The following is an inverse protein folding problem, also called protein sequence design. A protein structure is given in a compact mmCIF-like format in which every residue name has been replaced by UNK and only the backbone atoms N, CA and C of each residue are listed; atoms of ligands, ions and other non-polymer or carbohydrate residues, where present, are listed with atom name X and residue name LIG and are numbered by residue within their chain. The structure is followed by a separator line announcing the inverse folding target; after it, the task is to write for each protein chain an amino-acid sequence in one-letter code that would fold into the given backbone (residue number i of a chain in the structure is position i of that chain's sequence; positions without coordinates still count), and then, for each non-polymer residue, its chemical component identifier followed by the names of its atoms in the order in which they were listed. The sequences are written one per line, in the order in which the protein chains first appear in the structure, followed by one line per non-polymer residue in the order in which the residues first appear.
data_IF_653617065041
#
_entry.id   IF_653617065041
#
_cell.length_a   1.000
_cell.length_b   1.000
_cell.length_c   1.000
_cell.angle_alpha   90.00
_cell.angle_beta   90.00
_cell.angle_gamma   90.00
#
_symmetry.space_group_name_H-M   'P 1'
#
loop_
_entity.id
_entity.type
_entity.pdbx_description
1 polymer ?
#
# COMPACT_ATOMS: atom_id res chain seq x y z
N UNK A 1 17.21 6.81 -15.93
CA UNK A 1 16.56 7.54 -14.69
C UNK A 1 16.54 6.42 -14.10
N UNK A 2 16.55 6.69 -12.71
CA UNK A 2 16.19 6.04 -11.63
C UNK A 2 15.13 5.37 -11.68
N UNK A 3 15.11 3.58 -11.27
CA UNK A 3 13.99 2.98 -10.95
C UNK A 3 12.85 3.32 -9.71
N UNK A 4 13.82 3.89 -8.74
CA UNK A 4 12.70 4.08 -7.53
C UNK A 4 12.67 5.33 -6.76
N UNK A 5 12.43 6.17 -6.12
CA UNK A 5 12.08 7.42 -5.53
C UNK A 5 11.74 7.19 -3.92
N UNK A 6 12.70 7.67 -3.37
CA UNK A 6 11.99 7.89 -1.51
C UNK A 6 12.56 9.37 -1.56
N UNK A 7 11.75 9.45 -0.73
CA UNK A 7 11.91 11.47 0.05
C UNK A 7 11.03 11.18 1.17
N UNK A 8 11.58 11.89 2.19
CA UNK A 8 11.47 12.34 3.68
C UNK A 8 11.14 13.85 4.18
N UNK A 9 10.03 13.78 4.54
CA UNK A 9 9.39 15.23 4.82
C UNK A 9 8.98 15.25 6.27
N UNK A 10 10.58 15.82 7.06
CA UNK A 10 10.59 15.44 8.63
C UNK A 10 9.88 16.99 8.80
N UNK A 11 9.24 16.97 10.38
CA UNK A 11 8.84 17.51 10.91
C UNK A 11 9.64 17.55 12.74
N UNK A 12 9.12 18.13 13.13
CA UNK A 12 9.13 18.02 14.83
C UNK A 12 8.93 16.87 15.55
N UNK A 13 7.64 16.58 15.47
CA UNK A 13 7.05 15.63 15.89
C UNK A 13 6.85 13.95 15.05
N UNK A 14 6.57 14.56 13.72
CA UNK A 14 6.17 13.74 13.13
C UNK A 14 6.66 13.60 11.53
N UNK A 15 7.07 12.81 10.73
CA UNK A 15 7.55 12.76 9.40
C UNK A 15 6.52 11.80 8.35
N UNK A 16 6.61 12.34 7.34
CA UNK A 16 5.93 12.02 6.21
C UNK A 16 6.84 10.94 4.96
N UNK A 17 6.38 10.08 4.67
CA UNK A 17 7.76 9.62 3.38
C UNK A 17 7.09 8.82 2.45
N UNK A 18 7.52 9.55 1.27
CA UNK A 18 6.69 9.02 0.32
C UNK A 18 7.90 7.94 -0.88
N UNK A 19 7.59 6.99 -0.92
CA UNK A 19 8.62 5.98 -2.00
C UNK A 19 7.66 5.20 -2.89
N UNK A 20 8.14 5.63 -3.64
CA UNK A 20 7.78 4.57 -5.13
C UNK A 20 9.38 3.60 -5.78
N UNK A 21 8.51 2.84 -5.25
CA UNK A 21 9.68 1.12 -5.29
C UNK A 21 9.78 0.48 -6.47
N UNK A 22 9.23 0.77 -7.67
CA UNK A 22 9.47 0.93 -9.45
C UNK A 22 9.10 1.67 -10.26
N UNK A 23 9.21 2.17 -11.27
CA UNK A 23 8.24 2.55 -12.29
C UNK A 23 7.37 1.82 -12.88
N UNK A 24 7.81 0.72 -13.11
CA UNK A 24 6.68 0.03 -12.99
C UNK A 24 5.47 -0.81 -13.00
N UNK A 25 5.46 -0.72 -11.27
CA UNK A 25 4.35 -0.77 -10.78
C UNK A 25 3.32 0.08 -10.34
N UNK A 26 2.08 -0.28 -10.53
CA UNK A 26 1.13 0.86 -10.72
C UNK A 26 0.91 1.87 -9.54
N UNK A 27 1.60 2.25 -8.26
CA UNK A 27 1.44 2.86 -6.95
C UNK A 27 2.73 3.03 -6.70
N UNK A 28 2.36 3.95 -5.39
CA UNK A 28 3.85 3.70 -3.95
C UNK A 28 3.49 3.86 -2.84
N UNK A 29 3.62 4.34 -2.20
CA UNK A 29 3.55 4.11 -0.34
C UNK A 29 3.65 5.32 -0.03
N UNK A 30 2.83 5.77 0.66
CA UNK A 30 2.76 6.69 1.76
C UNK A 30 2.97 6.69 3.12
N UNK A 31 4.13 6.90 3.55
CA UNK A 31 4.49 6.54 5.08
C UNK A 31 4.10 7.70 6.12
N UNK A 32 3.55 7.27 7.21
CA UNK A 32 3.98 8.41 8.20
C UNK A 32 4.40 7.61 9.46
N UNK A 33 5.66 8.33 10.18
CA UNK A 33 6.04 7.88 11.32
C UNK A 33 6.13 9.29 12.36
N UNK A 34 6.12 9.26 13.93
CA UNK A 34 6.28 9.83 15.22
C UNK A 34 7.31 10.00 15.42
N UNK A 35 7.58 10.98 16.41
CA UNK A 35 9.09 10.86 17.21
C UNK A 35 8.61 11.11 18.62
N UNK A 36 9.32 9.77 19.59
CA UNK A 36 8.83 9.64 20.83
C UNK A 36 9.71 10.92 21.71
N UNK A 37 9.35 10.64 22.75
CA UNK A 37 9.43 11.27 24.13
C UNK A 37 11.21 11.34 24.10
N UNK A 38 11.82 10.23 24.23
CA UNK A 38 13.18 10.87 23.85
C UNK A 38 13.93 11.11 22.98
N UNK A 39 13.13 11.49 21.50
CA UNK A 39 13.35 12.03 20.66
C UNK A 39 14.41 10.84 19.56
N UNK A 40 13.50 9.32 19.75
CA UNK A 40 13.85 8.58 18.37
C UNK A 40 12.18 8.26 18.08
N UNK A 41 12.95 8.26 16.27
CA UNK A 41 11.72 8.17 14.92
C UNK A 41 11.54 6.46 15.34
N UNK A 42 10.24 5.86 15.31
CA UNK A 42 9.38 5.59 14.99
C UNK A 42 10.18 4.22 13.77
N UNK A 43 10.15 2.97 13.86
CA UNK A 43 10.84 2.54 12.70
C UNK A 43 9.58 1.44 12.24
N UNK A 44 9.54 1.71 10.58
CA UNK A 44 8.80 1.04 10.19
C UNK A 44 8.71 -0.54 9.82
N UNK A 45 9.89 -0.72 9.81
CA UNK A 45 10.57 -2.07 9.68
C UNK A 45 10.41 -3.11 10.97
N UNK A 46 10.00 -2.58 12.24
CA UNK A 46 9.17 -2.82 13.36
C UNK A 46 7.86 -3.11 13.35
N UNK A 47 7.31 -2.54 12.66
CA UNK A 47 5.69 -2.56 12.40
C UNK A 47 5.19 -1.09 12.85
N UNK A 48 6.06 -0.45 13.56
CA UNK A 48 5.69 1.13 14.07
C UNK A 48 5.30 2.09 12.87
N UNK A 49 4.63 2.76 12.87
CA UNK A 49 4.36 3.95 12.46
C UNK A 49 3.19 3.58 11.03
N UNK A 50 2.66 4.06 9.92
CA UNK A 50 1.42 3.68 9.51
C UNK A 50 2.07 3.78 8.06
N UNK A 51 1.82 2.70 7.37
CA UNK A 51 2.28 2.97 5.30
C UNK A 51 1.09 2.25 5.08
N UNK A 52 0.38 3.47 4.26
CA UNK A 52 -0.39 3.14 2.80
C UNK A 52 -0.21 2.83 1.24
N UNK A 53 -0.71 2.12 0.82
CA UNK A 53 -0.51 2.21 -0.91
C UNK A 53 -1.35 2.39 -1.65
N UNK A 54 -0.65 3.62 -2.24
CA UNK A 54 -1.44 4.86 -3.16
C UNK A 54 -1.55 4.50 -4.31
N UNK A 55 -2.74 4.20 -5.02
CA UNK A 55 -3.16 3.89 -6.63
C UNK A 55 -2.44 5.15 -7.38
N UNK A 56 -2.46 4.69 -8.77
CA UNK A 56 -2.49 5.70 -9.79
C UNK A 56 -4.08 7.41 -9.13
N UNK A 57 -5.08 6.46 -9.28
CA UNK A 57 -6.21 7.25 -9.21
C UNK A 57 -6.01 8.45 -7.65
N UNK A 58 -5.67 7.66 -6.46
CA UNK A 58 -5.49 8.61 -5.11
C UNK A 58 -3.88 9.71 -5.35
N UNK A 59 -2.88 8.97 -6.42
CA UNK A 59 -2.09 9.95 -6.44
C UNK A 59 -2.50 11.34 -7.43
N UNK A 60 -3.61 11.57 -8.19
CA UNK A 60 -4.46 12.35 -9.01
C UNK A 60 -5.60 12.77 -7.94
N UNK A 61 -5.83 12.37 -6.79
CA UNK A 61 -6.75 12.63 -5.94
C UNK A 61 -5.77 13.85 -4.99
N UNK A 62 -4.58 13.26 -4.53
CA UNK A 62 -3.78 14.17 -3.74
C UNK A 62 -3.03 15.53 -4.41
N UNK A 63 -3.17 15.17 -6.03
CA UNK A 63 -2.50 16.13 -6.91
C UNK A 63 -3.94 17.22 -7.29
N UNK A 64 -4.92 16.61 -7.04
CA UNK A 64 -5.93 17.31 -7.38
C UNK A 64 -6.25 18.86 -6.30
N UNK A 65 -5.77 18.25 -4.90
CA UNK A 65 -6.11 19.14 -3.61
C UNK A 65 -4.79 19.72 -3.87
N UNK A 66 -3.55 19.54 -4.25
CA UNK A 66 -2.44 20.22 -3.87
C UNK A 66 -2.26 20.98 -5.13
N UNK A 67 -2.72 20.78 -5.94
CA UNK A 67 -3.19 21.80 -7.20
C UNK A 67 -4.55 22.98 -6.96
N UNK A 68 -5.21 22.97 -5.33
CA UNK A 68 -6.45 23.48 -5.29
C UNK A 68 -7.32 23.84 -6.26
N UNK A 69 -7.54 22.21 -6.91
CA UNK A 69 -8.69 22.16 -7.32
C UNK A 69 -10.20 21.56 -6.62
N UNK A 70 -9.71 20.69 -5.29
CA UNK A 70 -10.23 20.55 -4.41
C UNK A 70 -10.20 21.20 -2.93
N UNK A 71 -10.73 20.87 -2.36
CA UNK A 71 -10.59 21.76 -0.94
C UNK A 71 -9.78 20.79 -0.14
N UNK A 72 -10.46 19.24 -0.05
CA UNK A 72 -9.69 17.98 0.48
C UNK A 72 -10.08 17.36 -0.28
N UNK A 73 -9.28 15.81 -0.01
CA UNK A 73 -9.81 14.75 -0.40
C UNK A 73 -9.69 13.55 1.04
N UNK A 74 -10.60 12.54 0.81
CA UNK A 74 -10.35 11.35 1.65
C UNK A 74 -10.24 10.06 1.49
N UNK A 75 -9.47 9.17 1.55
CA UNK A 75 -9.12 7.73 0.96
C UNK A 75 -9.83 7.36 2.21
N UNK A 76 -10.18 5.85 1.94
CA UNK A 76 -10.25 4.51 3.23
C UNK A 76 -9.58 3.38 2.66
N UNK A 77 -8.82 2.97 2.97
CA UNK A 77 -8.35 1.35 2.79
C UNK A 77 -8.78 0.41 3.91
N UNK A 78 -9.75 -0.66 3.31
CA UNK A 78 -9.78 -1.32 4.10
C UNK A 78 -9.53 -2.98 3.96
N UNK A 79 -8.48 -3.29 5.00
CA UNK A 79 -8.10 -4.84 5.33
C UNK A 79 -8.37 -5.31 6.40
N UNK A 80 -9.01 -6.84 6.16
CA UNK A 80 -9.35 -7.64 6.97
C UNK A 80 -10.22 -6.77 8.02
N UNK A 81 -10.77 -6.29 7.58
CA UNK A 81 -12.04 -5.11 8.33
C UNK A 81 -11.40 -3.81 8.55
N UNK A 82 -10.28 -3.67 9.03
CA UNK A 82 -10.00 -2.81 9.90
C UNK A 82 -10.32 -1.22 8.25
N UNK A 83 -10.68 -0.36 8.92
CA UNK A 83 -10.54 0.44 7.52
C UNK A 83 -9.57 1.86 8.72
N UNK A 84 -9.15 2.11 7.46
CA UNK A 84 -7.91 3.28 7.69
C UNK A 84 -8.45 4.15 6.70
N UNK A 85 -8.71 5.49 7.57
CA UNK A 85 -8.52 7.18 6.93
C UNK A 85 -7.38 7.53 6.13
N UNK A 86 -7.36 8.05 5.37
CA UNK A 86 -6.27 8.75 4.31
C UNK A 86 -7.12 10.46 4.05
N UNK A 87 -6.53 11.18 4.58
CA UNK A 87 -7.08 12.48 4.49
C UNK A 87 -6.05 13.64 4.06
N UNK A 88 -6.01 14.17 2.96
CA UNK A 88 -5.21 15.48 2.49
C UNK A 88 -6.10 16.40 2.13
N UNK A 89 -5.69 17.94 2.93
CA UNK A 89 -6.59 18.72 3.00
C UNK A 89 -5.99 20.11 2.97
N UNK A 90 -6.09 21.42 2.83
CA UNK A 90 -6.07 22.83 3.27
C UNK A 90 -6.61 22.77 4.95
N UNK A 91 -5.90 23.01 5.57
CA UNK A 91 -6.10 23.42 7.07
C UNK A 91 -6.45 25.30 6.97
N UNK A 92 -5.63 25.76 6.59
CA UNK A 92 -5.36 27.60 6.58
C UNK A 92 -4.86 27.47 4.77
N UNK A 93 -5.92 28.23 4.05
CA UNK A 93 -5.17 28.44 2.80
C UNK A 93 -4.39 29.56 2.68
N UNK A 94 -4.60 30.68 3.49
CA UNK A 94 -4.25 31.73 3.81
C UNK A 94 -3.04 31.48 3.97
N UNK A 95 -2.33 30.89 4.37
CA UNK A 95 -1.23 30.15 5.38
C UNK A 95 -0.10 29.39 4.15
N UNK A 96 -1.09 28.88 3.57
CA UNK A 96 -0.74 27.84 2.41
C UNK A 96 -0.25 26.27 3.30
N UNK A 97 -1.15 25.84 4.30
CA UNK A 97 -0.81 24.95 5.20
C UNK A 97 -1.60 24.09 4.48
N UNK A 98 -1.32 22.67 4.20
CA UNK A 98 -1.84 21.71 4.01
C UNK A 98 -1.85 20.63 5.25
N UNK A 99 -2.59 19.62 5.83
CA UNK A 99 -2.31 18.83 6.13
C UNK A 99 -2.46 17.10 5.59
N UNK A 100 -1.73 16.65 5.54
CA UNK A 100 -1.62 15.29 5.44
C UNK A 100 -1.92 14.09 6.70
N UNK A 101 -2.91 12.95 6.75
CA UNK A 101 -3.48 12.50 7.63
C UNK A 101 -3.52 10.95 6.99
N UNK A 102 -3.14 10.12 8.05
CA UNK A 102 -2.87 8.47 7.97
C UNK A 102 -3.44 7.37 8.68
N UNK A 103 -4.50 7.40 9.21
CA UNK A 103 -4.86 7.14 10.51
C UNK A 103 -4.90 7.99 11.79
N UNK A 104 -3.97 7.77 12.76
CA UNK A 104 -3.76 8.67 13.72
C UNK A 104 -2.52 9.48 13.33
N UNK A 105 -2.03 9.37 12.26
CA UNK A 105 -0.82 10.11 12.11
C UNK A 105 -1.20 11.70 11.27
N UNK A 106 -0.21 12.81 11.68
CA UNK A 106 -1.18 14.38 10.97
C UNK A 106 0.29 14.92 10.70
N UNK A 107 0.66 14.99 9.19
CA UNK A 107 1.81 15.73 8.97
C UNK A 107 1.21 17.03 8.15
N UNK A 108 1.56 18.10 8.96
CA UNK A 108 0.78 19.59 8.12
C UNK A 108 2.71 20.03 6.83
N UNK A 109 2.21 19.98 5.69
CA UNK A 109 2.97 20.48 4.95
C UNK A 109 3.40 22.38 4.52
N UNK A 110 4.48 22.84 4.47
CA UNK A 110 4.34 24.25 3.97
C UNK A 110 4.79 24.60 2.89
N UNK A 111 5.35 25.51 2.51
CA UNK A 111 6.65 25.75 1.48
C UNK A 111 7.79 25.62 2.31
N UNK A 112 8.58 25.08 1.77
CA UNK A 112 9.02 24.71 0.49
C UNK A 112 8.29 23.38 -0.02
N UNK A 113 8.11 22.65 1.26
CA UNK A 113 8.19 21.09 0.94
C UNK A 113 6.92 21.17 0.19
N UNK A 114 5.65 21.85 -0.29
CA UNK A 114 4.35 21.97 -0.58
C UNK A 114 4.40 21.64 -2.07
N UNK A 115 5.78 22.64 -2.79
CA UNK A 115 6.17 23.24 -3.73
C UNK A 115 7.09 21.67 -4.23
N UNK A 116 7.87 21.35 -3.45
CA UNK A 116 8.39 19.52 -3.76
C UNK A 116 7.60 18.56 -3.91
N UNK A 117 6.65 18.57 -3.17
CA UNK A 117 5.86 17.37 -3.17
C UNK A 117 4.87 17.10 -4.40
N UNK A 118 4.37 18.11 -4.85
CA UNK A 118 3.34 18.78 -5.84
C UNK A 118 4.32 18.28 -7.25
N UNK A 119 5.82 18.44 -7.29
CA UNK A 119 6.48 18.29 -8.72
C UNK A 119 7.15 16.60 -8.64
N UNK A 120 7.16 16.55 -7.24
CA UNK A 120 7.37 14.63 -7.49
C UNK A 120 6.46 14.30 -7.53
N UNK A 121 5.04 14.38 -7.28
CA UNK A 121 3.99 13.48 -7.28
C UNK A 121 3.82 13.43 -8.58
N UNK A 122 3.93 14.74 -9.19
CA UNK A 122 3.47 15.05 -10.58
C UNK A 122 4.11 14.33 -11.07
N UNK A 123 5.74 14.23 -11.56
CA UNK A 123 6.77 13.44 -12.10
C UNK A 123 6.71 12.11 -11.78
N UNK A 124 6.09 11.54 -10.53
CA UNK A 124 6.17 10.09 -10.63
C UNK A 124 5.00 9.51 -10.94
N UNK A 125 3.84 10.29 -10.92
CA UNK A 125 2.82 9.83 -11.91
C UNK A 125 2.61 9.94 -13.39
N UNK A 126 3.52 10.66 -14.15
CA UNK A 126 3.71 10.56 -15.22
C UNK A 126 4.65 9.23 -15.93
N UNK A 127 5.83 8.99 -15.04
CA UNK A 127 6.27 7.63 -14.94
C UNK A 127 5.96 6.33 -14.88
N UNK A 128 4.75 6.41 -13.80
CA UNK A 128 3.58 5.82 -14.40
C UNK A 128 2.61 5.01 -15.03
N UNK A 129 1.95 6.45 -15.82
CA UNK A 129 1.64 6.47 -16.55
C UNK A 129 2.07 5.50 -17.95
N UNK A 130 3.51 6.45 -17.96
CA UNK A 130 4.39 5.43 -19.04
C UNK A 130 4.35 4.12 -18.50
N UNK A 131 5.03 3.57 -17.51
CA UNK A 131 5.38 2.31 -17.46
C UNK A 131 4.67 1.25 -16.73
N UNK A 132 3.54 1.49 -16.38
CA UNK A 132 3.36 0.80 -15.28
C UNK A 132 1.65 0.66 -16.48
N UNK A 133 1.44 1.64 -16.86
CA UNK A 133 0.27 0.96 -17.62
C UNK A 133 0.48 0.91 -19.30
N UNK A 134 1.62 0.78 -19.39
CA UNK A 134 2.19 0.27 -21.23
C UNK A 134 2.28 -0.69 -21.48
N UNK A 135 1.51 -1.77 -21.96
CA UNK A 135 1.48 -3.23 -22.18
C UNK A 135 2.74 -3.80 -23.20
N UNK A 136 3.76 -4.21 -22.72
CA UNK A 136 4.56 -4.86 -23.19
C UNK A 136 5.36 -5.83 -22.40
N UNK A 137 4.61 -6.84 -21.60
CA UNK A 137 5.64 -8.01 -21.02
C UNK A 137 5.15 -8.56 -22.08
N UNK A 138 6.28 -9.60 -22.09
CA UNK A 138 6.90 -10.76 -23.10
C UNK A 138 6.29 -11.50 -22.54
N UNK A 139 4.70 -11.78 -23.34
CA UNK A 139 3.94 -13.22 -22.85
C UNK A 139 4.61 -14.39 -23.21
N UNK A 140 5.69 -15.04 -22.57
CA UNK A 140 5.60 -16.04 -22.07
C UNK A 140 4.22 -16.45 -20.87
N UNK A 141 3.83 -17.73 -21.44
CA UNK A 141 2.32 -18.47 -21.15
C UNK A 141 1.13 -17.53 -21.36
N UNK A 142 0.09 -17.18 -22.39
CA UNK A 142 -1.37 -17.14 -22.47
C UNK A 142 -2.13 -18.31 -21.59
N UNK A 143 -1.82 -18.40 -20.04
CA UNK A 143 -3.12 -19.02 -19.98
C UNK A 143 -3.52 -18.49 -18.16
N UNK A 144 -5.06 -18.69 -18.16
CA UNK A 144 -5.48 -17.71 -17.26
C UNK A 144 -5.49 -15.98 -17.08
N UNK A 145 -5.88 -15.04 -17.56
CA UNK A 145 -6.69 -14.13 -17.09
C UNK A 145 -6.97 -13.88 -16.50
N UNK A 146 -6.83 -13.79 -14.96
CA UNK A 146 -8.08 -14.19 -13.67
C UNK A 146 -8.74 -12.78 -13.42
N UNK A 147 -9.90 -12.99 -14.27
CA UNK A 147 -11.11 -11.48 -14.31
C UNK A 147 -11.19 -11.02 -12.51
N UNK A 148 -10.48 -11.86 -11.96
CA UNK A 148 -10.76 -11.70 -10.22
C UNK A 148 -9.98 -10.33 -9.55
N UNK A 149 -9.23 -10.12 -10.33
CA UNK A 149 -7.84 -9.21 -10.00
C UNK A 149 -8.46 -7.57 -10.07
N UNK A 150 -9.49 -7.41 -10.18
CA UNK A 150 -10.41 -6.24 -10.37
C UNK A 150 -9.80 -4.90 -9.16
N UNK A 151 -9.45 -4.21 -9.06
CA UNK A 151 -8.87 -3.23 -8.36
C UNK A 151 -9.92 -2.15 -8.71
N UNK A 152 -10.79 -1.46 -7.92
CA UNK A 152 -11.97 -1.18 -7.49
C UNK A 152 -12.06 0.18 -6.55
N UNK A 153 -11.79 1.01 -7.36
CA UNK A 153 -11.38 2.19 -6.77
C UNK A 153 -12.78 3.18 -7.21
N UNK A 154 -13.74 3.45 -5.71
CA UNK A 154 -14.87 3.97 -5.90
C UNK A 154 -14.64 5.49 -5.87
N UNK A 155 -15.25 6.27 -6.38
CA UNK A 155 -15.13 7.96 -6.26
C UNK A 155 -16.47 8.56 -6.01
N UNK A 156 -16.61 9.67 -5.06
CA UNK A 156 -17.64 10.00 -4.87
C UNK A 156 -17.16 11.85 -5.20
N UNK A 157 -18.30 12.83 -5.82
CA UNK A 157 -17.58 13.89 -5.86
C UNK A 157 -18.15 14.39 -5.14
N UNK A 158 -18.67 15.53 -4.09
CA UNK A 158 -19.57 15.72 -2.68
C UNK A 158 -18.60 17.40 -3.39
N UNK A 159 -19.68 18.29 -3.24
CA UNK A 159 -19.97 20.09 -3.65
C UNK A 159 -19.91 20.32 -2.02
N UNK A 160 -18.96 20.82 -1.77
CA UNK A 160 -19.23 21.72 -0.39
C UNK A 160 -20.29 23.29 -0.31
N UNK A 161 -20.07 23.19 0.77
CA UNK A 161 -20.91 24.66 1.07
C UNK A 161 -20.39 25.92 0.42
N UNK A 162 -18.97 26.07 0.17
CA UNK A 162 -17.98 27.03 0.04
C UNK A 162 -17.78 26.79 -2.01
N UNK A 163 -18.48 26.22 -2.46
CA UNK A 163 -18.11 26.48 -3.97
C UNK A 163 -16.77 25.05 -4.24
N UNK A 164 -15.86 24.74 -3.34
CA UNK A 164 -15.33 23.77 -3.55
C UNK A 164 -15.68 22.21 -3.66
N UNK A 165 -15.24 21.35 -4.63
CA UNK A 165 -15.59 20.04 -4.06
C UNK A 165 -14.73 19.18 -3.23
N UNK A 166 -14.93 18.24 -2.13
CA UNK A 166 -14.97 17.01 -1.47
C UNK A 166 -14.19 15.80 -3.05
N UNK A 167 -13.61 15.24 -2.59
CA UNK A 167 -13.40 13.79 -3.36
C UNK A 167 -12.96 12.77 -1.75
N UNK A 168 -14.05 12.03 -1.88
CA UNK A 168 -14.12 10.66 -1.08
C UNK A 168 -14.12 9.46 -2.18
N UNK A 169 -12.64 9.04 -1.78
CA UNK A 169 -12.48 7.64 -2.10
C UNK A 169 -12.31 6.26 -1.05
N UNK A 170 -13.49 4.87 -1.50
CA UNK A 170 -12.75 3.69 -0.90
C UNK A 170 -12.22 3.03 -1.80
N UNK A 171 -11.05 2.52 -1.38
CA UNK A 171 -10.32 1.36 -1.52
C UNK A 171 -10.60 0.17 -1.19
N UNK A 172 -10.99 -0.87 -1.52
CA UNK A 172 -11.42 -2.28 -0.98
C UNK A 172 -9.92 -3.18 -1.22
N UNK A 173 -9.39 -3.83 -0.52
CA UNK A 173 -8.40 -5.10 -1.13
C UNK A 173 -9.23 -5.88 -1.33
N UNK A 174 -8.47 -6.44 -2.57
CA UNK A 174 -8.75 -7.63 -2.91
C UNK A 174 -9.33 -8.37 -1.85
N UNK A 175 -10.47 -9.29 -2.19
CA UNK A 175 -10.66 -10.32 -0.90
C UNK A 175 -9.67 -11.03 -1.10
N UNK A 176 -8.61 -11.70 -0.62
CA UNK A 176 -7.56 -12.62 -0.40
C UNK A 176 -9.10 -13.91 -0.25
N UNK A 177 -8.62 -14.89 -0.62
CA UNK A 177 -9.09 -15.74 -0.88
C UNK A 177 -7.74 -16.84 0.02
N UNK A 178 -8.27 -17.46 0.88
CA UNK A 178 -7.53 -18.27 2.55
C UNK A 178 -7.98 -19.45 1.98
N UNK A 179 -7.01 -20.29 1.29
CA UNK A 179 -7.61 -21.38 1.23
C UNK A 179 -6.69 -22.51 2.43
N UNK A 180 -7.11 -23.47 3.14
CA UNK A 180 -6.96 -24.43 3.45
C UNK A 180 -5.61 -25.44 3.09
N UNK A 181 -4.56 -25.23 3.77
CA UNK A 181 -3.55 -26.42 2.60
C UNK A 181 -3.12 -27.39 4.11
N UNK A 182 -2.77 -28.62 3.70
CA UNK A 182 -1.78 -29.79 4.78
C UNK A 182 -0.61 -29.52 4.34
N UNK A 183 0.62 -29.28 5.44
CA UNK A 183 1.61 -29.18 4.90
C UNK A 183 2.77 -29.74 6.37
N UNK A 184 4.12 -29.68 6.32
CA UNK A 184 5.10 -29.87 7.14
C UNK A 184 5.74 -28.88 7.21
N UNK A 185 6.21 -27.91 8.11
CA UNK A 185 7.52 -27.34 8.24
C UNK A 185 8.51 -27.81 8.06
N UNK A 186 9.25 -27.44 7.20
CA UNK A 186 10.88 -28.32 7.26
C UNK A 186 12.11 -27.00 7.52
N UNK A 187 11.79 -25.91 7.64
CA UNK A 187 12.47 -24.70 7.54
C UNK A 187 12.17 -24.24 8.02
N UNK A 188 12.55 -22.81 9.30
CA UNK A 188 12.24 -21.37 9.50
C UNK A 188 12.99 -20.27 9.01
N UNK A 189 12.55 -19.32 8.90
CA UNK A 189 13.25 -18.06 8.21
C UNK A 189 13.01 -17.14 8.45
N UNK A 190 13.21 -16.05 9.08
CA UNK A 190 12.44 -14.86 9.82
C UNK A 190 11.54 -14.17 8.63
N UNK A 191 11.32 -14.43 7.46
CA UNK A 191 9.92 -13.59 6.43
C UNK A 191 9.76 -14.78 6.11
N UNK A 192 9.82 -16.33 5.96
CA UNK A 192 9.11 -17.33 5.16
C UNK A 192 9.74 -18.70 5.76
N UNK A 193 8.47 -19.47 5.72
CA UNK A 193 8.52 -21.00 5.87
C UNK A 193 8.39 -21.95 4.87
N UNK A 194 9.83 -22.88 4.57
CA UNK A 194 9.52 -23.69 3.93
C UNK A 194 8.88 -24.92 4.39
N UNK A 195 7.62 -25.42 3.36
CA UNK A 195 6.89 -26.55 3.64
C UNK A 195 6.91 -27.68 2.64
N UNK A 196 6.52 -28.71 3.48
CA UNK A 196 6.46 -29.76 2.31
C UNK A 196 4.70 -30.19 2.39
N UNK A 197 3.97 -30.12 1.34
CA UNK A 197 3.21 -31.06 1.12
C UNK A 197 3.11 -32.40 1.27
N UNK A 198 2.00 -32.93 1.27
CA UNK A 198 1.68 -34.77 1.37
C UNK A 198 1.81 -34.96 0.25
N UNK A 199 1.69 -34.74 -1.17
CA UNK A 199 1.95 -34.52 -2.50
C UNK A 199 3.75 -34.70 -2.45
N UNK A 200 4.31 -34.19 -1.49
CA UNK A 200 6.13 -34.63 -1.56
C UNK A 200 6.65 -33.14 -2.03
N UNK A 201 5.66 -31.98 -2.33
CA UNK A 201 6.04 -30.99 -2.87
C UNK A 201 6.48 -30.20 -2.10
N UNK A 202 7.63 -29.35 -2.65
CA UNK A 202 8.74 -28.11 -1.20
C UNK A 202 8.30 -26.94 -2.29
N UNK A 203 7.76 -25.88 -1.22
CA UNK A 203 7.92 -24.47 -1.75
C UNK A 203 8.07 -23.16 -0.62
N UNK A 204 8.33 -22.30 -0.82
CA UNK A 204 8.51 -21.36 0.15
C UNK A 204 7.27 -20.51 0.46
N UNK A 205 6.72 -20.50 1.99
CA UNK A 205 5.65 -19.49 1.75
C UNK A 205 6.25 -18.35 2.86
N UNK A 206 5.88 -17.14 2.55
CA UNK A 206 5.88 -16.35 3.40
C UNK A 206 5.07 -15.88 4.65
N UNK A 207 5.86 -15.29 5.95
CA UNK A 207 4.98 -16.14 7.20
C UNK A 207 3.74 -14.74 7.38
N UNK A 208 3.70 -13.48 6.57
CA UNK A 208 2.47 -12.93 6.64
C UNK A 208 1.19 -13.12 5.53
N UNK A 209 1.60 -13.95 4.98
CA UNK A 209 0.57 -14.91 4.39
C UNK A 209 -0.09 -16.17 4.71
N UNK A 210 0.29 -16.41 6.26
CA UNK A 210 -0.36 -17.56 6.71
C UNK A 210 -0.85 -16.97 8.03
N UNK A 211 -2.20 -17.27 7.74
CA UNK A 211 -3.67 -16.91 8.98
C UNK A 211 -3.46 -17.91 9.94
N UNK A 212 -3.58 -19.45 9.92
CA UNK A 212 -3.08 -20.16 11.05
C UNK A 212 -2.04 -19.62 11.86
N UNK A 213 -2.51 -20.23 13.20
CA UNK A 213 -1.47 -20.56 13.94
C UNK A 213 -0.36 -21.69 13.72
N UNK A 214 0.52 -22.02 13.92
CA UNK A 214 1.53 -23.09 13.39
C UNK A 214 2.85 -23.22 14.39
N UNK A 215 2.98 -24.86 14.41
CA UNK A 215 3.90 -24.76 15.57
C UNK A 215 5.57 -25.32 14.49
N UNK A 216 6.48 -24.68 15.01
CA UNK A 216 7.31 -25.11 13.96
C UNK A 216 8.07 -26.54 14.06
N UNK A 217 8.24 -26.81 15.62
CA UNK A 217 8.17 -27.83 16.25
C UNK A 217 7.32 -28.96 15.83
N UNK A 218 6.40 -29.03 15.18
CA UNK A 218 5.58 -29.98 14.69
C UNK A 218 6.03 -31.14 14.20
N UNK A 219 6.05 -32.28 14.38
CA UNK A 219 6.50 -33.07 13.56
C UNK A 219 6.06 -33.86 12.23
N UNK A 220 4.60 -33.51 12.78
CA UNK A 220 3.53 -34.16 11.92
C UNK A 220 2.62 -32.98 10.98
N UNK A 221 2.15 -33.33 9.77
CA UNK A 221 1.56 -32.81 9.25
C UNK A 221 0.55 -31.93 9.69
N UNK A 222 0.33 -30.30 9.33
CA UNK A 222 -0.63 -29.73 10.08
C UNK A 222 -0.98 -28.79 9.13
N UNK A 223 -2.62 -28.00 9.78
CA UNK A 223 -3.01 -27.48 8.47
C UNK A 223 -2.68 -25.68 8.75
N UNK A 224 -2.46 -25.32 7.26
CA UNK A 224 -2.04 -24.01 7.29
C UNK A 224 -3.65 -22.89 6.61
N UNK A 225 -3.78 -21.96 7.00
CA UNK A 225 -4.69 -20.94 6.21
C UNK A 225 -3.90 -20.10 5.28
N UNK A 226 -3.44 -20.07 4.67
CA UNK A 226 -2.87 -19.45 3.45
C UNK A 226 -3.49 -18.24 2.23
N UNK A 227 -2.82 -17.50 1.48
CA UNK A 227 -3.26 -17.24 0.55
C UNK A 227 -3.40 -17.61 -0.24
N UNK A 228 -4.37 -17.85 -1.04
CA UNK A 228 -4.72 -18.73 -2.32
C UNK A 228 -3.60 -18.81 -3.55
N UNK A 229 -2.94 -17.10 -3.67
CA UNK A 229 -2.71 -16.65 -4.99
C UNK A 229 -1.19 -17.10 -4.88
N UNK A 230 -0.88 -18.14 -3.29
CA UNK A 230 0.65 -18.60 -3.23
C UNK A 230 0.25 -19.77 -3.77
N UNK A 231 -0.32 -20.40 -3.58
CA UNK A 231 -0.84 -22.06 -3.96
C UNK A 231 -0.79 -21.82 -5.65
N UNK A 232 -1.65 -20.97 -6.46
CA UNK A 232 -1.73 -21.27 -7.38
C UNK A 232 -0.46 -20.69 -8.25
N UNK A 233 0.01 -19.71 -7.46
CA UNK A 233 1.51 -19.68 -7.94
C UNK A 233 2.77 -20.56 -8.09
N UNK A 234 2.35 -21.65 -7.36
CA UNK A 234 3.60 -22.91 -7.12
C UNK A 234 2.89 -24.04 -8.24
N UNK A 235 1.94 -24.11 -8.55
CA UNK A 235 0.56 -24.64 -9.64
C UNK A 235 0.36 -25.80 -8.85
N UNK A 236 0.23 -25.98 -7.40
CA UNK A 236 0.27 -26.77 -6.45
C UNK A 236 -1.18 -27.91 -6.36
N UNK A 237 -2.09 -27.05 -7.07
CA UNK A 237 -3.53 -27.76 -6.89
C UNK A 237 -3.94 -27.62 -8.62
N UNK A 238 -3.93 -28.87 -9.26
CA UNK A 238 -4.99 -28.98 -10.26
C UNK A 238 -6.38 -29.14 -10.38
#
# INVERSE_FOLDING_TARGET
MADFHTKTFYGQKTSLIISSPSRVVPYIFLSCINKDEDGVWENISKGEGKTVRMSIEEIICILEVLNRRSANWRGYHIFKARKTEIYVGWVDTSRQVLQIKIGIYKKKLRFPNLTFITLMLDHILNEKIQFATSGTYDIKDKSKVDEGNEYRLFSEHITASDGLHIVETTEHGVPVDIIEIKAKIKVDSPKALLIILDSGEEFFIPKNTVHSEYDINEKDYQKFNVDKWIIEKHQILS
#
